data_IF_104932870036
#
_entry.id   IF_104932870036
#
_cell.length_a   1.000
_cell.length_b   1.000
_cell.length_c   1.000
_cell.angle_alpha   90.00
_cell.angle_beta   90.00
_cell.angle_gamma   90.00
#
_symmetry.space_group_name_H-M   'P 1'
#
loop_
_entity.id
_entity.type
_entity.pdbx_description
1 polymer ?
#
# COMPACT_ATOMS: atom_id res chain seq x y z
N UNK A 1 -14.67 26.11 27.30
CA UNK A 1 -15.51 25.50 28.35
C UNK A 1 -14.86 24.55 28.17
N UNK A 2 -14.97 23.22 28.53
CA UNK A 2 -15.05 21.83 28.07
C UNK A 2 -15.44 20.81 26.99
N UNK A 3 -16.80 21.99 27.01
CA UNK A 3 -17.84 21.63 26.21
C UNK A 3 -17.63 21.64 24.97
N UNK A 4 -17.08 23.01 24.96
CA UNK A 4 -16.61 23.26 23.67
C UNK A 4 -15.14 22.74 22.71
N UNK A 5 -14.43 22.51 23.64
CA UNK A 5 -13.36 21.77 23.22
C UNK A 5 -13.44 20.11 22.95
N UNK A 6 -14.41 19.52 23.41
CA UNK A 6 -15.25 18.22 23.29
C UNK A 6 -16.08 18.35 21.82
N UNK A 7 -16.24 19.30 21.63
CA UNK A 7 -17.40 19.56 20.42
C UNK A 7 -15.96 19.92 19.16
N UNK A 8 -15.22 21.16 18.96
CA UNK A 8 -14.43 20.98 18.20
C UNK A 8 -13.56 19.74 17.62
N UNK A 9 -13.26 18.89 19.10
CA UNK A 9 -12.75 17.57 18.73
C UNK A 9 -13.11 16.74 17.97
N UNK A 10 -14.88 16.58 18.26
CA UNK A 10 -15.66 15.44 17.35
C UNK A 10 -15.75 16.00 15.65
N UNK A 11 -16.02 17.64 15.82
CA UNK A 11 -15.91 18.27 14.45
C UNK A 11 -15.25 17.76 14.10
N UNK A 12 -13.90 18.02 13.93
CA UNK A 12 -12.39 17.53 13.48
C UNK A 12 -12.31 16.35 12.82
N UNK A 13 -12.51 15.14 13.87
CA UNK A 13 -12.60 13.77 13.26
C UNK A 13 -13.20 13.36 12.38
N UNK A 14 -14.95 14.05 12.29
CA UNK A 14 -15.74 13.80 11.77
C UNK A 14 -15.51 14.66 10.11
N UNK A 15 -14.73 15.82 10.02
CA UNK A 15 -14.29 16.34 9.10
C UNK A 15 -13.30 15.19 8.49
N UNK A 16 -11.80 15.10 9.49
CA UNK A 16 -11.26 13.93 8.83
C UNK A 16 -11.91 12.80 8.51
N UNK A 17 -12.35 11.81 8.83
CA UNK A 17 -13.12 10.76 8.47
C UNK A 17 -13.62 10.77 7.03
N UNK A 18 -14.84 11.41 6.81
CA UNK A 18 -14.96 12.64 5.91
C UNK A 18 -14.43 12.60 4.32
N UNK A 19 -13.17 13.31 4.68
CA UNK A 19 -12.27 13.63 3.45
C UNK A 19 -11.91 12.12 3.86
N UNK A 20 -11.48 11.30 4.34
CA UNK A 20 -10.92 9.89 4.34
C UNK A 20 -12.13 8.82 3.74
N UNK A 21 -13.01 9.43 3.48
CA UNK A 21 -14.03 8.47 2.57
C UNK A 21 -14.28 8.79 1.65
N UNK A 22 -14.38 10.08 1.25
CA UNK A 22 -14.35 10.85 0.00
C UNK A 22 -12.71 10.04 -0.82
N UNK A 23 -11.55 10.27 -0.43
CA UNK A 23 -10.61 10.20 -0.78
C UNK A 23 -10.13 8.07 -1.16
N UNK A 24 -10.72 7.64 -0.44
CA UNK A 24 -11.52 6.09 -0.27
C UNK A 24 -11.83 5.96 -1.55
N UNK A 25 -13.03 6.96 -1.79
CA UNK A 25 -13.78 6.42 -2.61
C UNK A 25 -13.30 6.93 -4.29
N UNK A 26 -12.86 7.58 -4.43
CA UNK A 26 -12.32 8.26 -5.35
C UNK A 26 -11.07 7.33 -5.92
N UNK A 27 -10.55 7.08 -5.09
CA UNK A 27 -9.12 5.82 -4.98
C UNK A 27 -10.10 4.23 -5.92
N UNK A 28 -10.79 4.32 -5.04
CA UNK A 28 -12.14 3.02 -5.87
C UNK A 28 -12.46 3.22 -7.20
N UNK A 29 -12.84 4.17 -7.47
CA UNK A 29 -13.18 4.72 -8.73
C UNK A 29 -12.26 4.87 -9.48
N UNK A 30 -11.15 5.04 -9.27
CA UNK A 30 -10.02 5.30 -10.28
C UNK A 30 -9.77 3.56 -10.46
N UNK A 31 -9.88 2.64 -9.39
CA UNK A 31 -9.35 1.57 -9.90
C UNK A 31 -10.18 0.91 -10.65
N UNK A 32 -11.40 1.07 -10.54
CA UNK A 32 -12.41 0.27 -11.71
C UNK A 32 -12.60 1.02 -12.60
N UNK A 33 -12.18 2.39 -12.60
CA UNK A 33 -11.92 2.60 -14.57
C UNK A 33 -10.68 2.41 -14.99
N UNK A 34 -10.09 2.16 -13.98
CA UNK A 34 -8.09 1.92 -14.53
C UNK A 34 -8.48 0.93 -15.55
N UNK A 35 -7.68 0.74 -16.85
CA UNK A 35 -7.18 0.10 -17.39
C UNK A 35 -6.04 -1.16 -17.21
N UNK A 36 -5.99 -2.33 -17.52
CA UNK A 36 -5.52 -3.39 -16.44
C UNK A 36 -3.98 -3.00 -16.51
N UNK A 37 -3.13 -2.73 -16.91
CA UNK A 37 -1.56 -1.60 -16.57
C UNK A 37 -2.41 -0.76 -15.46
N UNK A 38 -3.03 0.27 -15.52
CA UNK A 38 -3.46 0.83 -14.25
C UNK A 38 -4.11 0.63 -13.48
N UNK A 39 -4.58 -0.64 -13.36
CA UNK A 39 -4.54 -1.77 -11.78
C UNK A 39 -3.45 -2.37 -11.20
N UNK A 40 -2.53 -2.73 -11.87
CA UNK A 40 -1.34 -2.98 -11.73
C UNK A 40 -0.95 -2.35 -11.12
N UNK A 41 -0.39 -0.94 -11.57
CA UNK A 41 -0.07 0.17 -11.00
C UNK A 41 -0.30 0.57 -9.81
N UNK A 42 -1.86 1.00 -9.19
CA UNK A 42 -2.25 0.49 -8.44
C UNK A 42 -2.13 0.17 -7.10
N UNK A 43 -2.21 -1.39 -7.50
CA UNK A 43 -1.74 -2.51 -6.42
C UNK A 43 -0.03 -2.76 -6.04
N UNK A 44 0.58 -2.40 -7.27
CA UNK A 44 2.03 -1.95 -6.87
C UNK A 44 2.27 -0.88 -6.17
N UNK A 45 1.15 0.12 -5.93
CA UNK A 45 1.66 1.34 -5.26
C UNK A 45 1.19 1.02 -3.56
N UNK A 46 -0.05 0.74 -3.79
CA UNK A 46 -0.47 -0.35 -2.52
C UNK A 46 0.65 -1.03 -2.07
N UNK A 47 0.90 -2.25 -2.55
CA UNK A 47 1.97 -2.72 -1.75
C UNK A 47 3.32 -1.97 -1.57
N UNK A 48 3.97 -1.13 -1.99
CA UNK A 48 4.78 -0.87 -1.33
C UNK A 48 4.74 0.60 -0.85
N UNK A 49 3.22 0.95 -0.65
CA UNK A 49 3.25 1.72 0.59
C UNK A 49 2.36 0.92 1.65
N UNK A 50 2.28 -0.34 1.82
CA UNK A 50 2.40 -0.93 3.16
C UNK A 50 3.59 -1.36 3.75
N UNK A 51 4.41 -2.12 2.75
CA UNK A 51 5.97 -2.18 3.09
C UNK A 51 6.94 -0.49 3.48
N UNK A 52 6.29 0.29 3.21
CA UNK A 52 7.18 1.41 4.08
C UNK A 52 6.28 1.90 5.09
N UNK A 53 4.64 1.48 5.12
CA UNK A 53 4.28 1.58 6.88
C UNK A 53 5.24 0.89 7.62
N UNK A 54 5.47 -0.77 7.21
CA UNK A 54 5.95 -1.40 7.88
C UNK A 54 7.35 -0.76 8.25
N UNK A 55 8.44 -0.14 7.46
CA UNK A 55 9.82 0.54 8.03
C UNK A 55 10.48 -0.51 6.78
N UNK A 56 10.16 -1.16 5.62
CA UNK A 56 10.50 -1.35 4.55
C UNK A 56 10.86 -0.99 3.64
N UNK A 57 11.71 -0.28 3.19
CA UNK A 57 11.50 0.62 1.90
C UNK A 57 12.29 -0.36 1.14
N UNK A 58 11.52 -0.90 0.05
CA UNK A 58 11.26 -1.58 -1.03
C UNK A 58 10.66 -0.62 -2.21
N UNK A 59 11.18 -1.19 -3.49
CA UNK A 59 11.09 -0.71 -4.66
C UNK A 59 10.77 -1.78 -5.85
N UNK A 60 9.89 -1.61 -7.01
CA UNK A 60 10.00 -2.69 -8.28
C UNK A 60 11.43 -2.58 -8.78
N UNK A 61 11.31 -3.47 -9.08
CA UNK A 61 12.69 -4.03 -9.66
C UNK A 61 14.18 -3.60 -8.83
N UNK A 62 14.13 -3.57 -7.49
CA UNK A 62 15.80 -3.29 -6.67
C UNK A 62 15.46 -4.27 -5.80
N UNK A 63 16.71 -4.79 -5.24
CA UNK A 63 17.21 -5.66 -4.59
C UNK A 63 16.10 -6.53 -3.85
N UNK A 64 15.54 -7.04 -5.15
CA UNK A 64 14.66 -8.11 -5.23
C UNK A 64 15.11 -9.50 -3.91
N UNK A 65 16.07 -9.87 -4.34
CA UNK A 65 16.63 -11.15 -3.36
C UNK A 65 17.00 -10.97 -2.15
N UNK A 66 17.83 -9.92 -1.76
CA UNK A 66 17.44 -8.93 -0.26
C UNK A 66 16.22 -8.88 0.27
N UNK A 67 16.02 -8.47 -0.37
CA UNK A 67 13.87 -7.71 0.00
C UNK A 67 13.02 -9.83 0.25
N UNK A 68 13.65 -10.23 -0.35
CA UNK A 68 12.88 -11.64 -0.12
C UNK A 68 13.13 -12.50 0.72
N UNK A 69 14.60 -12.59 1.07
CA UNK A 69 15.18 -12.33 2.43
C UNK A 69 14.61 -12.22 3.28
N UNK A 70 14.44 -10.98 3.67
CA UNK A 70 14.15 -10.18 4.45
C UNK A 70 12.82 -10.26 5.17
N UNK A 71 11.52 -10.31 4.06
CA UNK A 71 10.61 -10.24 4.16
C UNK A 71 9.91 -11.55 5.47
N UNK A 72 10.54 -12.94 5.06
CA UNK A 72 10.37 -13.78 6.19
C UNK A 72 10.19 -13.16 7.42
N UNK A 73 11.00 -12.60 7.90
CA UNK A 73 11.84 -12.66 9.40
C UNK A 73 11.24 -11.21 9.87
N UNK A 74 10.67 -10.45 8.96
CA UNK A 74 9.80 -8.97 9.46
C UNK A 74 8.14 -9.30 9.53
N UNK A 75 7.97 -10.14 8.35
CA UNK A 75 6.66 -10.36 8.32
C UNK A 75 6.19 -12.04 8.38
N UNK A 76 4.97 -12.02 9.92
CA UNK A 76 4.40 -13.31 9.57
C UNK A 76 4.02 -13.82 8.60
N UNK A 77 3.91 -15.32 8.15
CA UNK A 77 3.30 -15.93 7.34
C UNK A 77 3.40 -15.39 5.76
N UNK A 78 4.91 -14.61 5.61
CA UNK A 78 5.68 -14.66 4.10
C UNK A 78 6.29 -16.15 4.36
N UNK A 79 6.73 -16.78 3.14
CA UNK A 79 7.90 -17.60 2.69
C UNK A 79 8.59 -16.83 1.79
N UNK A 80 10.02 -17.48 1.75
CA UNK A 80 10.78 -17.04 0.70
C UNK A 80 10.17 -17.54 -0.53
N UNK A 81 10.67 -16.30 -1.98
CA UNK A 81 10.15 -16.59 -3.14
C UNK A 81 8.95 -15.53 -2.91
N UNK A 82 7.54 -15.52 -1.99
CA UNK A 82 6.72 -14.78 -2.05
C UNK A 82 7.21 -13.65 -2.84
N UNK A 83 8.01 -12.53 -2.18
CA UNK A 83 8.28 -11.58 -2.84
C UNK A 83 8.92 -11.45 -4.43
N UNK A 84 9.39 -12.27 -4.57
CA UNK A 84 10.31 -12.06 -5.57
C UNK A 84 9.36 -12.68 -6.83
N UNK A 85 8.36 -13.40 -6.51
CA UNK A 85 6.99 -14.22 -7.85
C UNK A 85 6.11 -13.05 -7.67
N UNK A 86 5.80 -11.53 -6.87
CA UNK A 86 5.10 -10.51 -6.61
C UNK A 86 5.57 -9.78 -7.15
N UNK A 87 7.44 -9.27 -7.51
CA UNK A 87 7.60 -8.58 -8.53
C UNK A 87 7.66 -8.87 -9.92
N UNK A 88 8.37 -10.16 -10.40
CA UNK A 88 7.36 -10.61 -11.19
C UNK A 88 6.83 -10.76 -12.16
N UNK A 89 5.74 -10.54 -11.16
CA UNK A 89 4.22 -10.90 -11.67
C UNK A 89 4.11 -8.87 -11.94
N UNK A 90 4.34 -8.53 -11.83
CA UNK A 90 4.20 -7.03 -11.15
C UNK A 90 5.10 -5.92 -12.41
N UNK A 91 6.07 -6.64 -12.63
CA UNK A 91 7.31 -6.42 -13.83
C UNK A 91 6.36 -7.38 -15.13
N UNK A 92 6.20 -7.92 -15.15
CA UNK A 92 5.53 -8.53 -16.69
C UNK A 92 4.33 -7.75 -17.20
N UNK A 93 3.36 -7.24 -15.81
CA UNK A 93 2.49 -6.55 -16.34
C UNK A 93 2.69 -4.95 -16.74
N UNK A 94 3.66 -4.11 -16.27
CA UNK A 94 3.96 -2.66 -15.72
C UNK A 94 5.08 -2.45 -17.20
N UNK A 95 6.18 -3.89 -17.33
CA UNK A 95 7.21 -3.43 -18.63
C UNK A 95 6.61 -4.58 -19.81
N UNK A 96 5.86 -5.63 -19.52
CA UNK A 96 5.36 -6.91 -20.74
C UNK A 96 4.09 -6.05 -21.47
N UNK A 97 3.41 -5.13 -20.53
CA UNK A 97 1.89 -4.46 -21.12
C UNK A 97 0.75 -6.13 -21.02
N UNK A 98 1.31 -6.77 -20.72
CA UNK A 98 0.37 -8.08 -20.54
C UNK A 98 -0.48 -7.77 -19.47
N UNK A 99 -1.43 -8.40 -19.70
CA UNK A 99 -2.80 -8.70 -18.96
C UNK A 99 -2.50 -9.54 -18.13
N UNK A 100 -2.74 -9.39 -16.76
CA UNK A 100 -2.39 -10.69 -15.41
C UNK A 100 -3.62 -11.57 -15.69
N UNK A 101 -3.63 -12.81 -15.61
CA UNK A 101 -4.42 -14.08 -15.51
C UNK A 101 -5.39 -13.96 -14.28
N UNK A 102 -6.43 -14.45 -14.31
CA UNK A 102 -7.09 -14.13 -13.01
C UNK A 102 -6.28 -14.80 -11.83
N UNK A 103 -5.54 -16.14 -11.97
CA UNK A 103 -4.90 -16.97 -10.96
C UNK A 103 -3.99 -15.95 -10.31
N UNK A 104 -3.21 -14.95 -11.30
CA UNK A 104 -1.79 -14.26 -10.94
C UNK A 104 -2.82 -13.05 -10.34
N UNK A 105 -3.43 -12.29 -10.84
CA UNK A 105 -4.20 -11.56 -9.92
C UNK A 105 -4.53 -11.80 -8.28
N UNK A 106 -4.85 -13.09 -8.37
CA UNK A 106 -5.19 -13.77 -6.72
C UNK A 106 -4.24 -13.88 -6.17
N UNK A 107 -3.00 -14.14 -6.92
CA UNK A 107 -1.74 -14.60 -6.22
C UNK A 107 -1.17 -13.13 -5.23
N UNK A 108 -1.24 -12.05 -6.09
CA UNK A 108 -1.28 -10.42 -5.83
C UNK A 108 -1.90 -10.10 -4.63
N UNK A 109 -3.41 -10.63 -4.48
CA UNK A 109 -4.20 -9.95 -3.95
C UNK A 109 -3.85 -10.88 -2.54
N UNK A 110 -3.25 -12.34 -2.53
CA UNK A 110 -2.93 -13.56 -1.52
C UNK A 110 -2.10 -12.70 -0.79
N UNK A 111 -1.02 -12.01 -1.56
CA UNK A 111 0.33 -11.17 -0.81
C UNK A 111 0.25 -10.27 -0.31
N UNK A 112 -0.81 -9.40 -1.02
CA UNK A 112 -1.64 -8.09 0.01
C UNK A 112 -1.92 -8.19 1.55
N UNK A 113 -3.10 -9.55 1.45
CA UNK A 113 -3.44 -9.91 2.59
C UNK A 113 -2.29 -10.41 3.87
N UNK A 114 -1.02 -10.71 3.39
CA UNK A 114 -0.60 -11.55 4.16
C UNK A 114 0.37 -10.19 4.75
N UNK A 115 1.03 -9.43 3.73
CA UNK A 115 1.25 -7.60 4.41
C UNK A 115 0.98 -7.01 4.66
N UNK A 116 -0.55 -6.92 5.08
CA UNK A 116 -1.51 -6.47 5.56
C UNK A 116 -2.26 -6.48 6.52
N UNK A 117 -1.81 -7.97 7.05
CA UNK A 117 -1.68 -9.05 9.01
C UNK A 117 -0.28 -8.14 10.12
N UNK A 118 -1.44 -7.15 10.49
CA UNK A 118 -0.70 -6.74 11.81
C UNK A 118 -1.08 -7.08 13.06
N UNK A 119 0.10 -7.32 13.98
CA UNK A 119 -0.32 -8.03 15.31
C UNK A 119 -1.13 -6.74 16.24
N UNK A 120 -0.97 -5.58 15.93
CA UNK A 120 -2.09 -4.84 16.84
C UNK A 120 -2.99 -3.99 15.63
N UNK A 121 -3.73 -4.57 15.31
CA UNK A 121 -4.81 -4.35 14.45
C UNK A 121 -5.51 -2.38 14.94
N UNK A 122 -5.52 -2.74 15.96
CA UNK A 122 -6.18 -1.08 16.21
C UNK A 122 -5.30 0.08 16.66
N UNK A 123 -3.94 -0.61 16.69
CA UNK A 123 -3.10 0.92 17.26
C UNK A 123 -2.28 0.75 15.45
N UNK A 124 -2.41 -0.09 14.90
CA UNK A 124 -1.99 0.45 13.64
C UNK A 124 -2.42 0.83 12.82
N UNK A 125 -4.12 0.54 12.91
CA UNK A 125 -5.05 1.18 12.08
C UNK A 125 -5.09 2.95 12.66
N UNK A 126 -5.56 3.15 13.94
CA UNK A 126 -4.78 4.55 14.37
C UNK A 126 -3.25 5.09 13.64
N UNK A 127 -2.03 4.84 13.98
CA UNK A 127 -1.04 4.87 12.90
C UNK A 127 -1.44 5.21 11.71
N UNK A 128 -1.88 4.46 10.47
CA UNK A 128 -2.26 4.15 9.75
C UNK A 128 -2.88 5.38 9.07
N UNK A 129 -4.02 5.78 9.77
CA UNK A 129 -5.02 6.61 9.69
C UNK A 129 -4.15 8.01 9.89
N UNK A 130 -2.99 7.85 10.85
CA UNK A 130 -2.33 9.55 11.29
C UNK A 130 -1.36 9.54 10.32
N UNK A 131 -0.73 8.84 9.59
CA UNK A 131 1.12 8.38 9.09
C UNK A 131 -0.17 8.77 7.18
N UNK A 132 -1.11 7.87 7.24
CA UNK A 132 -1.02 7.89 5.77
C UNK A 132 -2.06 9.30 4.91
N UNK A 133 -2.81 9.19 6.00
CA UNK A 133 -3.56 10.92 5.79
C UNK A 133 -2.72 12.21 6.03
N UNK A 134 -1.91 12.54 7.03
CA UNK A 134 -1.21 13.46 7.24
C UNK A 134 0.67 13.72 6.53
N UNK A 135 0.72 12.31 6.50
CA UNK A 135 1.98 11.98 5.65
C UNK A 135 2.20 11.46 4.17
N UNK A 136 1.30 11.35 3.41
CA UNK A 136 1.24 10.96 2.34
C UNK A 136 1.85 11.43 1.57
N UNK A 137 2.75 12.64 1.99
CA UNK A 137 4.65 13.56 0.79
C UNK A 137 5.54 12.66 1.40
N UNK A 138 5.80 11.87 2.31
CA UNK A 138 6.76 11.22 3.07
C UNK A 138 7.07 9.57 2.36
N UNK A 139 6.53 9.35 1.32
CA UNK A 139 7.08 7.65 0.99
C UNK A 139 9.00 7.83 0.62
N UNK A 140 9.66 7.01 0.86
CA UNK A 140 11.16 7.11 0.60
C UNK A 140 11.21 7.79 -1.02
N UNK A 141 12.14 8.52 -1.32
CA UNK A 141 12.19 9.40 -2.32
C UNK A 141 12.05 7.86 -3.93
N UNK A 142 12.74 7.07 -3.59
CA UNK A 142 13.25 5.93 -4.01
C UNK A 142 11.82 4.99 -4.54
N UNK A 143 10.98 4.84 -3.65
CA UNK A 143 9.48 4.30 -3.64
C UNK A 143 8.60 5.19 -4.40
N UNK A 144 9.19 6.64 -4.39
CA UNK A 144 8.20 7.56 -5.37
C UNK A 144 8.51 7.30 -6.67
N UNK A 145 9.92 7.45 -7.00
CA UNK A 145 10.35 6.87 -8.22
C UNK A 145 10.11 5.83 -9.24
N UNK A 146 9.80 4.71 -8.13
CA UNK A 146 9.46 3.50 -8.90
C UNK A 146 7.73 3.52 -9.02
N UNK A 147 7.53 4.43 -8.45
CA UNK A 147 6.22 4.43 -8.38
C UNK A 147 5.58 5.83 -9.59
N UNK A 148 6.61 6.53 -10.20
CA UNK A 148 6.39 7.34 -11.47
C UNK A 148 5.96 8.54 -10.59
N UNK A 149 6.36 8.57 -8.88
CA UNK A 149 5.45 9.70 -8.41
C UNK A 149 6.38 10.94 -8.64
N UNK A 150 6.20 12.19 -8.23
CA UNK A 150 7.55 13.20 -8.39
C UNK A 150 8.07 13.14 -7.11
N UNK A 151 9.28 13.61 -7.48
CA UNK A 151 10.37 13.52 -6.15
C UNK A 151 10.02 14.54 -4.91
#
# INVERSE_FOLDING_TARGET
>A
TLAAIVLLLTLLLAVLEFGRFIWLTMRRTKFTQADDAGRVQQLAQYIYSILALRGIDACLGWQVDAMDALLPDRIPGIAHGDYQRTVTLLEKAYYGGEALAPFETRALHAFIKKISRFEHPLRTRAFWRLRYFWLLGHLPTHTRRAMGLPA
#
